data_IF_304827634245
#
_entry.id   IF_304827634245
#
_cell.length_a   1.000
_cell.length_b   1.000
_cell.length_c   1.000
_cell.angle_alpha   90.00
_cell.angle_beta   90.00
_cell.angle_gamma   90.00
#
_symmetry.space_group_name_H-M   'P 1'
#
loop_
_entity.id
_entity.type
_entity.pdbx_description
1 polymer ?
#
# COMPACT_ATOMS: atom_id res chain seq x y z
N UNK A 1 -21.53 -9.94 5.98
CA UNK A 1 -20.90 -8.32 5.96
C UNK A 1 -19.89 -8.33 5.07
N UNK A 2 -18.45 -9.06 6.00
CA UNK A 2 -17.72 -8.76 5.14
C UNK A 2 -17.03 -9.24 3.74
N UNK A 3 -18.15 -11.00 4.31
CA UNK A 3 -18.01 -11.29 2.41
C UNK A 3 -18.19 -10.67 1.87
N UNK A 4 -19.62 -10.31 1.49
CA UNK A 4 -20.66 -9.51 0.81
C UNK A 4 -20.00 -8.06 0.30
N UNK A 5 -18.47 -7.28 1.11
CA UNK A 5 -18.03 -6.47 1.07
C UNK A 5 -16.83 -6.56 -0.07
N UNK A 6 -16.33 -7.89 0.13
CA UNK A 6 -14.81 -8.14 -0.13
C UNK A 6 -15.78 -8.80 -1.91
N UNK A 7 -16.95 -9.36 -2.07
CA UNK A 7 -17.56 -10.07 -2.87
C UNK A 7 -18.18 -8.68 -4.11
N UNK A 8 -18.30 -7.58 -3.34
CA UNK A 8 -19.02 -6.80 -3.91
C UNK A 8 -18.00 -5.58 -4.86
N UNK A 9 -16.92 -6.06 -3.67
CA UNK A 9 -15.22 -5.02 -4.28
C UNK A 9 -14.32 -5.60 -5.71
N UNK A 10 -14.80 -7.12 -5.72
CA UNK A 10 -14.62 -8.07 -6.53
C UNK A 10 -15.31 -7.97 -7.74
N UNK A 11 -16.77 -7.79 -7.77
CA UNK A 11 -17.60 -7.56 -9.20
C UNK A 11 -17.23 -6.31 -9.69
N UNK A 12 -16.70 -5.04 -9.00
CA UNK A 12 -16.07 -3.97 -9.56
C UNK A 12 -14.83 -4.17 -9.47
N UNK A 13 -14.11 -4.91 -9.83
CA UNK A 13 -12.38 -5.27 -9.58
C UNK A 13 -11.50 -3.91 -10.33
N UNK A 14 -12.31 -3.60 -11.76
CA UNK A 14 -11.19 -2.85 -12.68
C UNK A 14 -11.97 -1.65 -11.78
N UNK A 15 -12.85 -0.46 -11.77
CA UNK A 15 -13.02 0.43 -10.60
C UNK A 15 -12.61 0.60 -9.14
N UNK A 16 -12.28 -0.18 -9.00
CA UNK A 16 -12.01 -0.21 -7.86
C UNK A 16 -9.59 -0.02 -8.17
N UNK A 17 -9.65 -0.50 -9.11
CA UNK A 17 -8.04 -0.60 -9.71
C UNK A 17 -7.99 1.13 -10.35
N UNK A 18 -8.98 1.25 -11.17
CA UNK A 18 -8.75 2.82 -11.18
C UNK A 18 -8.73 3.66 -10.46
N UNK A 19 -9.79 3.46 -9.43
CA UNK A 19 -9.88 4.53 -8.17
C UNK A 19 -8.68 4.49 -7.42
N UNK A 20 -8.47 3.32 -6.88
CA UNK A 20 -6.65 3.18 -6.68
C UNK A 20 -5.45 3.81 -7.07
N UNK A 21 -5.55 3.77 -8.60
CA UNK A 21 -4.20 4.43 -9.13
C UNK A 21 -4.85 5.65 -9.19
N UNK A 22 -6.15 6.23 -9.35
CA UNK A 22 -5.82 8.24 -9.40
C UNK A 22 -5.79 8.25 -8.02
N UNK A 23 -6.52 7.47 -6.68
CA UNK A 23 -6.25 7.76 -5.76
C UNK A 23 -4.53 8.38 -5.43
N UNK A 24 -3.75 7.07 -5.88
CA UNK A 24 -1.92 7.03 -5.95
C UNK A 24 -1.70 8.42 -6.72
N UNK A 25 -2.21 8.35 -7.95
CA UNK A 25 -1.68 9.75 -8.81
C UNK A 25 -2.23 10.93 -8.19
N UNK A 26 -3.36 11.13 -7.72
CA UNK A 26 -3.35 12.43 -6.75
C UNK A 26 -2.29 12.84 -5.46
N UNK A 27 -2.13 11.80 -5.05
CA UNK A 27 -1.15 11.85 -3.49
C UNK A 27 0.35 12.23 -4.37
N UNK A 28 1.09 11.49 -5.43
CA UNK A 28 1.96 11.65 -6.13
C UNK A 28 1.79 13.44 -6.59
N UNK A 29 1.28 13.98 -7.15
CA UNK A 29 0.86 15.15 -7.85
C UNK A 29 0.95 16.25 -6.32
N UNK A 30 0.04 16.13 -5.46
CA UNK A 30 0.18 16.60 -4.16
C UNK A 30 1.45 16.78 -3.62
N UNK A 31 2.11 15.41 -3.52
CA UNK A 31 3.55 15.63 -2.98
C UNK A 31 4.48 16.99 -3.75
N UNK A 32 4.23 16.80 -4.98
CA UNK A 32 5.23 17.36 -6.07
C UNK A 32 5.01 18.70 -5.30
N UNK A 33 3.65 19.05 -5.49
CA UNK A 33 3.21 20.86 -5.96
C UNK A 33 3.07 21.35 -4.41
N UNK A 34 2.33 20.80 -3.57
CA UNK A 34 1.59 20.92 -2.43
C UNK A 34 2.92 21.17 -0.93
N UNK A 35 3.70 19.89 -0.90
CA UNK A 35 4.24 19.37 0.07
C UNK A 35 5.83 20.35 0.33
N UNK A 36 6.02 21.31 1.44
CA UNK A 36 7.14 22.49 1.40
C UNK A 36 8.23 21.44 1.63
N UNK A 37 9.28 21.53 1.26
CA UNK A 37 10.32 20.56 1.50
C UNK A 37 11.71 21.87 2.29
N UNK A 38 10.70 22.76 2.57
CA UNK A 38 11.82 24.13 2.91
C UNK A 38 12.50 23.40 4.48
N UNK A 39 11.86 22.81 5.00
CA UNK A 39 12.48 21.70 6.59
C UNK A 39 12.62 20.32 6.13
N UNK A 40 13.18 19.81 4.37
CA UNK A 40 14.05 18.71 4.99
C UNK A 40 14.44 18.49 5.67
N UNK A 41 14.66 17.42 6.57
CA UNK A 41 15.74 16.97 7.88
C UNK A 41 16.49 15.89 7.34
N UNK A 42 16.48 15.56 5.58
CA UNK A 42 17.65 14.25 5.24
C UNK A 42 17.78 15.35 3.91
N UNK A 43 18.98 14.59 3.24
CA UNK A 43 19.13 15.13 1.60
C UNK A 43 18.33 14.48 0.85
N UNK A 44 17.88 13.38 1.07
CA UNK A 44 16.94 12.51 0.11
C UNK A 44 15.72 13.12 -0.05
N UNK A 45 14.84 13.62 1.12
CA UNK A 45 13.65 14.64 0.87
C UNK A 45 13.86 16.05 -0.17
N UNK A 46 15.02 16.79 0.31
CA UNK A 46 15.70 17.61 -0.61
C UNK A 46 15.72 17.98 -1.76
N UNK A 47 16.40 16.40 -2.45
CA UNK A 47 16.82 16.20 -4.17
C UNK A 47 15.57 15.70 -4.78
N UNK A 48 15.22 14.38 -3.92
CA UNK A 48 14.10 13.55 -4.76
C UNK A 48 12.77 14.18 -5.03
N UNK A 49 12.32 14.69 -6.15
CA UNK A 49 11.03 15.19 -5.96
C UNK A 49 10.10 13.91 -5.57
N UNK A 50 9.12 13.80 -4.94
CA UNK A 50 8.39 12.40 -4.55
C UNK A 50 8.34 11.61 -3.70
N UNK A 51 9.89 11.72 -3.05
CA UNK A 51 10.82 11.12 -1.82
C UNK A 51 9.40 9.94 -1.36
N UNK A 52 8.70 11.00 -0.51
CA UNK A 52 7.57 10.44 0.30
C UNK A 52 6.52 9.24 -0.43
N UNK A 53 5.91 9.60 -1.18
CA UNK A 53 5.09 8.53 -2.64
C UNK A 53 6.60 7.53 -3.14
N UNK A 54 7.03 7.66 -3.44
CA UNK A 54 8.25 6.51 -3.53
C UNK A 54 8.49 5.43 -2.14
N UNK A 55 8.69 6.20 -1.12
CA UNK A 55 9.40 5.53 0.42
C UNK A 55 7.62 4.31 0.79
N UNK A 56 6.99 5.02 0.38
CA UNK A 56 5.32 4.95 1.12
C UNK A 56 5.35 3.52 -0.01
N UNK A 57 5.24 3.57 -1.28
CA UNK A 57 5.36 2.33 -2.13
C UNK A 57 5.90 1.20 -1.63
N UNK A 58 7.29 1.68 -2.09
CA UNK A 58 8.40 0.75 -1.42
C UNK A 58 8.35 -0.10 0.28
N UNK A 59 7.82 0.78 0.96
CA UNK A 59 7.73 0.37 2.39
C UNK A 59 6.19 -0.90 2.21
N UNK A 60 5.42 -0.28 1.67
CA UNK A 60 4.37 -1.41 1.05
C UNK A 60 4.54 -2.46 0.68
N UNK A 61 5.55 -2.27 -0.40
CA UNK A 61 6.08 -3.72 -0.79
C UNK A 61 6.77 -4.74 0.07
N UNK A 62 7.72 -4.27 0.87
CA UNK A 62 8.39 -4.79 2.01
C UNK A 62 7.75 -5.03 2.84
N UNK A 63 7.00 -4.67 3.53
CA UNK A 63 5.70 -5.12 4.43
C UNK A 63 4.84 -6.02 4.09
N UNK A 64 4.60 -6.19 2.90
CA UNK A 64 3.64 -7.44 1.90
C UNK A 64 4.76 -8.37 2.29
N UNK A 65 6.33 -8.69 1.61
CA UNK A 65 6.76 -9.99 1.36
C UNK A 65 7.31 -9.80 2.94
N UNK A 66 7.95 -9.45 3.98
CA UNK A 66 7.76 -9.30 5.15
C UNK A 66 6.77 -10.29 6.28
N UNK A 67 5.71 -9.59 5.80
CA UNK A 67 4.18 -10.24 6.47
C UNK A 67 3.94 -11.60 5.88
N UNK A 68 4.14 -11.89 5.00
CA UNK A 68 4.23 -12.97 3.66
C UNK A 68 5.37 -14.44 4.60
N UNK A 69 6.60 -13.57 4.47
CA UNK A 69 7.68 -14.43 5.11
C UNK A 69 7.12 -14.98 6.53
N UNK A 70 6.69 -14.16 7.34
CA UNK A 70 6.61 -14.03 8.60
C UNK A 70 5.30 -14.79 8.98
N UNK A 71 4.79 -15.16 8.36
CA UNK A 71 3.37 -15.58 8.27
C UNK A 71 3.44 -17.80 8.05
N UNK A 72 4.64 -17.14 7.24
CA UNK A 72 5.17 -18.85 6.92
C UNK A 72 6.00 -19.30 7.68
N UNK A 73 7.02 -18.99 8.59
CA UNK A 73 7.52 -18.89 9.58
C UNK A 73 6.68 -20.07 11.13
N UNK A 74 5.44 -19.76 10.98
CA UNK A 74 4.99 -20.43 11.74
C UNK A 74 3.38 -19.86 12.65
N UNK A 75 3.39 -18.82 12.42
CA UNK A 75 2.41 -17.89 12.95
C UNK A 75 1.19 -17.91 12.73
N UNK A 76 0.83 -18.65 11.26
CA UNK A 76 -0.57 -18.64 10.64
C UNK A 76 -0.74 -20.26 11.43
N UNK A 77 -2.06 -20.18 11.51
CA UNK A 77 -3.35 -21.45 11.95
C UNK A 77 -2.92 -22.24 10.83
N UNK A 78 -3.04 -23.37 11.10
CA UNK A 78 -3.30 -24.22 9.85
C UNK A 78 -4.37 -24.05 9.25
N UNK A 79 -4.27 -24.44 7.90
CA UNK A 79 -5.73 -24.08 7.05
C UNK A 79 -6.51 -25.31 7.28
N UNK A 80 -6.16 -25.94 7.96
CA UNK A 80 -7.40 -27.22 8.24
C UNK A 80 -7.81 -26.95 10.25
N UNK A 81 -7.70 -26.02 10.47
CA UNK A 81 -8.14 -25.83 11.50
C UNK A 81 -9.26 -26.04 12.09
N UNK A 82 -10.47 -26.10 11.19
CA UNK A 82 -11.56 -26.27 11.75
C UNK A 82 -12.18 -27.40 11.30
N UNK A 83 -11.07 -28.05 10.29
CA UNK A 83 -11.70 -29.64 10.07
C UNK A 83 -12.83 -29.80 8.45
N UNK A 84 -12.66 -30.97 7.71
CA UNK A 84 -14.16 -30.93 6.85
C UNK A 84 -15.35 -30.89 7.39
#
# INVERSE_FOLDING_TARGET
MIVDLIDYLKERLQTVKLMSAIAAAIMVVWTIVGVDTHHAHTWMEAHIPGFWAIFSILSCVVLIFFARWFGKSGIMTQEDYYGD
#
